data_IF_420990981313
#
_entry.id   IF_420990981313
#
_cell.length_a   1.000
_cell.length_b   1.000
_cell.length_c   1.000
_cell.angle_alpha   90.00
_cell.angle_beta   90.00
_cell.angle_gamma   90.00
#
_symmetry.space_group_name_H-M   'P 1'
#
loop_
_entity.id
_entity.type
_entity.pdbx_description
1 polymer ?
#
# COMPACT_ATOMS: atom_id res chain seq x y z
N UNK A 1 4.38 -3.35 -0.28
CA UNK A 1 3.70 -2.58 -0.85
C UNK A 1 2.87 -2.19 0.57
N UNK A 2 2.29 -0.99 0.26
CA UNK A 2 1.68 -0.31 1.59
C UNK A 2 0.07 -0.81 0.86
N UNK A 3 -0.46 -1.32 -0.18
CA UNK A 3 -1.71 -1.99 -0.30
C UNK A 3 -1.54 -3.27 -0.32
N UNK A 4 -2.07 -4.17 0.14
CA UNK A 4 -2.01 -5.87 -0.74
C UNK A 4 -3.11 -6.62 0.26
N UNK A 5 -3.30 -7.63 -0.17
CA UNK A 5 -4.06 -8.82 0.46
C UNK A 5 -2.72 -9.52 1.05
N UNK A 6 -2.88 -9.92 2.77
CA UNK A 6 -1.66 -10.36 3.13
C UNK A 6 -2.77 -11.90 4.14
N UNK A 7 -2.32 -13.23 4.00
CA UNK A 7 -3.10 -14.15 4.87
C UNK A 7 -2.56 -13.80 6.31
N UNK A 8 -3.70 -13.89 7.19
CA UNK A 8 -3.18 -13.13 8.16
C UNK A 8 -1.90 -14.33 9.57
N UNK A 9 -2.08 -15.45 8.83
CA UNK A 9 -1.24 -16.34 9.46
C UNK A 9 0.24 -15.86 9.35
N UNK A 10 0.15 -14.59 8.42
CA UNK A 10 1.78 -14.38 8.28
C UNK A 10 2.55 -13.45 9.43
N UNK A 11 1.33 -12.92 10.09
CA UNK A 11 1.44 -11.69 11.09
C UNK A 11 2.97 -11.78 12.08
N UNK A 12 3.01 -13.13 12.33
CA UNK A 12 3.97 -13.66 13.42
C UNK A 12 5.54 -13.67 12.93
N UNK A 13 4.94 -14.00 11.06
CA UNK A 13 6.83 -13.82 10.53
C UNK A 13 7.05 -12.55 10.28
N UNK A 14 5.95 -11.42 9.79
CA UNK A 14 5.85 -9.50 9.98
C UNK A 14 6.94 -9.72 11.28
N UNK A 15 6.39 -9.85 12.48
CA UNK A 15 6.38 -9.45 13.75
C UNK A 15 8.97 -9.79 14.17
N UNK A 16 8.48 -10.69 13.52
CA UNK A 16 10.00 -11.66 13.81
C UNK A 16 10.77 -10.86 13.13
N UNK A 17 10.66 -10.32 11.51
CA UNK A 17 11.24 -9.46 11.04
C UNK A 17 11.78 -8.11 11.09
N UNK A 18 10.42 -7.29 11.79
CA UNK A 18 10.75 -6.30 12.28
C UNK A 18 11.33 -6.29 13.79
N UNK A 19 11.46 -7.11 13.89
CA UNK A 19 11.63 -7.02 15.78
C UNK A 19 13.24 -7.57 16.29
N UNK A 20 13.74 -8.65 14.94
CA UNK A 20 14.33 -9.75 15.38
C UNK A 20 15.80 -9.32 13.97
N UNK A 21 15.24 -9.33 13.10
CA UNK A 21 15.49 -8.91 11.74
C UNK A 21 16.26 -7.88 11.43
N UNK A 22 15.38 -6.58 12.05
CA UNK A 22 15.61 -5.12 11.80
C UNK A 22 15.03 -4.53 10.30
N UNK A 23 13.77 -5.64 9.78
CA UNK A 23 13.78 -5.31 8.09
C UNK A 23 12.82 -4.17 8.25
N UNK A 24 12.98 -3.11 8.12
CA UNK A 24 12.03 -1.88 8.23
C UNK A 24 11.13 -1.75 5.94
N UNK A 25 12.48 -2.12 5.22
CA UNK A 25 11.52 -1.77 3.99
C UNK A 25 10.77 -3.58 3.57
N UNK A 26 9.21 -2.84 3.60
CA UNK A 26 8.51 -3.60 3.42
C UNK A 26 8.62 -5.01 1.60
N UNK A 27 9.22 -4.46 1.10
CA UNK A 27 9.43 -5.08 -0.37
C UNK A 27 10.75 -6.39 -0.07
N UNK A 28 11.61 -6.00 1.23
CA UNK A 28 12.35 -6.47 1.51
C UNK A 28 11.60 -8.33 2.08
N UNK A 29 10.45 -7.80 2.69
CA UNK A 29 10.12 -8.85 3.56
C UNK A 29 9.17 -9.62 2.89
N UNK A 30 8.66 -8.65 1.65
CA UNK A 30 7.28 -9.28 0.86
C UNK A 30 8.25 -10.11 -0.58
N UNK A 31 9.39 -10.18 -0.55
CA UNK A 31 10.22 -11.01 -1.59
C UNK A 31 10.57 -12.48 -0.84
N UNK A 32 9.92 -12.81 0.26
CA UNK A 32 10.20 -13.97 1.05
C UNK A 32 8.88 -15.06 0.59
N UNK A 33 7.90 -13.97 0.47
CA UNK A 33 6.28 -14.28 0.17
C UNK A 33 5.96 -14.21 -1.51
N UNK A 34 6.10 -15.31 -1.92
CA UNK A 34 5.94 -14.94 -3.85
C UNK A 34 4.75 -13.84 -3.66
N UNK A 35 4.38 -12.75 -4.24
CA UNK A 35 3.73 -11.60 -4.63
C UNK A 35 3.19 -12.13 -6.00
N UNK A 36 1.79 -11.50 -5.78
CA UNK A 36 0.86 -11.73 -6.89
C UNK A 36 0.26 -10.10 -7.45
N UNK A 37 0.43 -9.81 -8.54
CA UNK A 37 0.19 -8.39 -8.88
C UNK A 37 -1.39 -8.33 -9.14
N UNK A 38 -2.13 -7.74 -8.43
CA UNK A 38 -3.79 -7.40 -9.05
C UNK A 38 -3.70 -6.00 -9.74
N UNK A 39 -3.97 -6.25 -11.38
CA UNK A 39 -4.14 -4.67 -11.82
C UNK A 39 -5.54 -4.14 -11.32
N UNK A 40 -5.23 -3.07 -10.75
CA UNK A 40 -6.21 -2.16 -10.53
C UNK A 40 -6.25 -0.34 -11.80
N UNK A 41 -7.39 -0.67 -12.37
CA UNK A 41 -7.72 0.78 -13.38
C UNK A 41 -7.14 1.65 -12.33
N UNK A 42 -6.69 2.68 -13.02
CA UNK A 42 -6.34 4.10 -12.25
C UNK A 42 -7.44 5.01 -13.13
N UNK A 43 -8.06 4.73 -13.88
CA UNK A 43 -8.82 6.38 -14.81
C UNK A 43 -10.48 5.84 -14.21
N UNK A 44 -10.90 6.91 -13.91
CA UNK A 44 -10.40 8.46 -14.15
C UNK A 44 -9.49 8.93 -13.02
N UNK A 45 -9.50 8.31 -11.86
CA UNK A 45 -8.70 8.49 -10.81
C UNK A 45 -8.30 7.45 -10.45
N UNK A 46 -6.96 7.63 -9.64
CA UNK A 46 -6.06 6.43 -9.19
C UNK A 46 -7.21 6.35 -7.59
N UNK A 47 -7.81 4.63 -8.00
CA UNK A 47 -8.22 4.21 -6.28
C UNK A 47 -7.30 4.27 -5.06
N UNK A 48 -6.10 3.91 -5.27
CA UNK A 48 -5.61 4.30 -4.34
C UNK A 48 -4.63 5.32 -4.00
N UNK A 49 -4.93 6.38 -4.85
CA UNK A 49 -4.85 7.98 -4.68
C UNK A 49 -3.93 8.47 -3.17
N UNK A 50 -2.75 8.27 -2.93
CA UNK A 50 -1.88 8.89 -1.35
C UNK A 50 -1.60 10.47 -1.49
N UNK A 51 -2.69 11.11 -0.21
CA UNK A 51 -1.76 12.42 0.18
C UNK A 51 -0.76 12.48 1.14
N UNK A 52 0.26 13.03 0.44
CA UNK A 52 1.98 13.15 0.75
C UNK A 52 2.69 14.64 1.16
N UNK A 53 1.56 15.26 0.16
CA UNK A 53 2.11 16.75 0.44
C UNK A 53 0.74 17.79 0.60
N UNK A 54 1.13 19.23 1.02
CA UNK A 54 -0.08 19.88 0.77
C UNK A 54 -0.98 19.81 -0.80
N UNK A 55 -0.12 20.02 -1.80
CA UNK A 55 -0.67 20.02 -3.01
C UNK A 55 -1.49 18.81 -3.38
N UNK A 56 -1.40 17.74 -3.18
CA UNK A 56 -2.07 16.42 -3.23
C UNK A 56 -3.51 16.42 -2.60
N UNK A 57 -3.66 17.42 -1.16
CA UNK A 57 -5.10 17.55 -0.92
C UNK A 57 -6.05 18.39 -1.93
N UNK A 58 -5.55 19.68 -2.63
CA UNK A 58 -6.20 20.25 -3.37
C UNK A 58 -6.40 19.45 -4.56
N UNK A 59 -6.06 18.29 -4.96
CA UNK A 59 -6.72 17.34 -6.41
C UNK A 59 -7.14 16.25 -5.52
N UNK A 60 -6.71 15.61 -4.45
CA UNK A 60 -7.86 14.85 -3.25
C UNK A 60 -9.49 16.01 -3.97
N UNK A 61 -9.40 17.06 -3.02
CA UNK A 61 -10.59 17.64 -2.88
C UNK A 61 -11.92 17.66 -4.29
N UNK A 62 -10.88 17.82 -5.65
CA UNK A 62 -11.08 17.62 -6.82
C UNK A 62 -11.87 16.12 -6.86
N UNK A 63 -11.21 15.48 -6.94
CA UNK A 63 -11.35 14.14 -6.92
C UNK A 63 -12.88 14.24 -6.28
N UNK A 64 -12.72 14.21 -4.85
CA UNK A 64 -14.34 13.64 -4.16
C UNK A 64 -15.30 15.01 -4.16
N UNK A 65 -14.89 15.73 -5.43
CA UNK A 65 -16.24 16.90 -5.53
C UNK A 65 -16.93 15.99 -6.56
N UNK A 66 -16.18 15.51 -7.25
CA UNK A 66 -16.67 14.48 -8.73
C UNK A 66 -17.11 13.15 -8.45
N UNK A 67 -17.33 12.69 -6.91
CA UNK A 67 -18.16 11.81 -6.96
C UNK A 67 -18.96 11.37 -6.03
N UNK A 68 -20.06 13.09 -6.04
CA UNK A 68 -20.91 12.98 -5.01
C UNK A 68 -21.55 13.36 -6.18
#
# INVERSE_FOLDING_TARGET
PVFGLWPVELAGDLRRAMTEEDIRKVDIWTARHGIAHAVCPDTPHDPFFNINRPEDLARAQTIAAQQG
#
